data_IF_694373268805
#
_entry.id   IF_694373268805
#
_cell.length_a   1.000
_cell.length_b   1.000
_cell.length_c   1.000
_cell.angle_alpha   90.00
_cell.angle_beta   90.00
_cell.angle_gamma   90.00
#
_symmetry.space_group_name_H-M   'P 1'
#
loop_
_entity.id
_entity.type
_entity.pdbx_description
1 polymer ?
#
# COMPACT_ATOMS: atom_id res chain seq x y z
N UNK A 1 -0.05 3.94 5.64
CA UNK A 1 0.62 4.22 6.95
C UNK A 1 -0.45 5.54 7.69
N UNK A 2 -0.90 6.48 6.97
CA UNK A 2 -2.21 7.13 7.66
C UNK A 2 -3.26 6.60 8.21
N UNK A 3 -3.67 5.42 7.73
CA UNK A 3 -4.52 5.08 8.62
C UNK A 3 -4.40 4.52 9.89
N UNK A 4 -3.19 3.30 9.75
CA UNK A 4 -2.32 2.97 11.30
C UNK A 4 -1.91 3.97 11.70
N UNK A 5 -1.70 5.34 11.32
CA UNK A 5 -1.06 6.43 12.42
C UNK A 5 -2.13 6.89 12.90
N UNK A 6 -3.39 7.03 12.39
CA UNK A 6 -4.57 7.43 13.04
C UNK A 6 -5.27 6.16 14.11
N UNK A 7 -5.28 5.40 13.42
CA UNK A 7 -5.80 4.21 14.55
C UNK A 7 -5.22 3.84 15.69
N UNK A 8 -3.10 3.72 16.12
CA UNK A 8 -2.79 3.80 16.84
C UNK A 8 -2.43 4.90 17.38
N UNK A 9 -3.17 6.54 16.76
CA UNK A 9 -2.37 7.81 17.17
C UNK A 9 -0.65 7.84 17.28
N UNK A 10 -0.35 7.56 16.43
CA UNK A 10 1.28 7.75 16.39
C UNK A 10 1.95 8.05 15.34
N UNK A 11 3.09 8.51 15.40
CA UNK A 11 3.46 9.25 14.21
C UNK A 11 4.05 8.11 13.08
N UNK A 12 3.34 8.69 12.03
CA UNK A 12 3.67 7.66 10.93
C UNK A 12 5.14 7.50 10.62
N UNK A 13 6.29 7.97 11.17
CA UNK A 13 7.57 7.65 11.31
C UNK A 13 8.23 6.38 12.12
N UNK A 14 7.18 6.37 13.24
CA UNK A 14 7.48 5.52 14.38
C UNK A 14 6.69 3.99 13.56
N UNK A 15 6.10 3.87 13.21
CA UNK A 15 4.93 2.96 12.15
C UNK A 15 6.25 2.39 11.64
N UNK A 16 6.82 3.35 10.50
CA UNK A 16 7.56 2.94 9.76
C UNK A 16 8.61 2.15 10.17
N UNK A 17 9.22 2.88 11.40
CA UNK A 17 10.59 2.17 12.10
C UNK A 17 10.41 0.91 12.68
N UNK A 18 9.19 0.89 13.24
CA UNK A 18 8.89 -0.46 14.02
C UNK A 18 8.86 -1.57 12.48
N UNK A 19 8.06 -1.60 11.76
CA UNK A 19 7.98 -2.26 10.43
C UNK A 19 9.43 -2.41 9.79
N UNK A 20 10.05 -1.69 9.30
CA UNK A 20 11.35 -2.18 9.06
C UNK A 20 12.47 -2.63 10.02
N UNK A 21 12.28 -2.28 11.42
CA UNK A 21 13.40 -2.70 12.26
C UNK A 21 13.03 -3.86 13.04
N UNK A 22 11.69 -3.53 13.44
CA UNK A 22 11.34 -4.29 14.70
C UNK A 22 10.79 -5.78 14.15
N UNK A 23 10.03 -5.58 13.02
CA UNK A 23 9.61 -6.44 11.85
C UNK A 23 10.38 -7.09 10.46
N UNK A 24 11.47 -6.19 10.20
CA UNK A 24 12.67 -6.74 9.62
C UNK A 24 11.79 -6.61 8.07
N UNK A 25 10.66 -6.00 8.08
CA UNK A 25 10.12 -5.73 6.67
C UNK A 25 10.80 -5.01 5.71
N UNK A 26 12.46 -4.67 5.27
CA UNK A 26 12.63 -3.81 4.71
C UNK A 26 12.18 -3.20 3.21
N UNK A 27 11.37 -4.68 2.89
CA UNK A 27 10.35 -4.49 1.62
C UNK A 27 9.03 -3.36 1.89
N UNK A 28 8.37 -3.21 2.98
CA UNK A 28 7.77 -2.28 3.30
C UNK A 28 7.50 -0.86 2.85
N UNK A 29 8.70 -0.63 1.81
CA UNK A 29 8.65 0.61 1.34
C UNK A 29 7.39 0.34 0.11
N UNK A 30 6.29 0.50 0.43
CA UNK A 30 5.18 0.65 -0.55
C UNK A 30 5.72 1.16 -1.92
N UNK A 31 5.41 0.12 -2.89
CA UNK A 31 5.85 -0.06 -3.92
C UNK A 31 5.54 1.02 -4.84
N UNK A 32 6.19 1.76 -5.31
CA UNK A 32 5.84 3.75 -5.57
C UNK A 32 4.89 2.62 -6.85
N UNK A 33 3.72 3.56 -6.90
CA UNK A 33 3.03 3.17 -7.82
C UNK A 33 3.09 3.39 -9.61
N UNK A 34 4.47 4.00 -9.54
CA UNK A 34 5.55 4.53 -10.32
C UNK A 34 5.93 3.50 -10.91
N UNK A 35 6.23 2.80 -10.37
CA UNK A 35 7.33 1.66 -10.73
C UNK A 35 6.81 0.32 -11.09
N UNK A 36 5.22 0.19 -11.18
CA UNK A 36 4.63 -0.99 -11.75
C UNK A 36 5.23 -0.74 -13.49
N UNK A 37 5.73 -1.84 -13.61
CA UNK A 37 5.95 -1.72 -15.24
C UNK A 37 4.49 -2.33 -15.92
N UNK A 38 4.75 -1.89 -17.49
CA UNK A 38 3.44 -1.77 -17.49
C UNK A 38 2.08 -3.26 -17.73
N UNK A 39 3.34 -4.27 -17.52
CA UNK A 39 2.09 -5.63 -17.43
C UNK A 39 1.89 -5.69 -16.03
N UNK A 40 2.63 -5.08 -14.61
CA UNK A 40 1.65 -4.87 -13.31
C UNK A 40 1.25 -3.51 -13.16
N UNK A 41 0.71 -3.03 -14.25
CA UNK A 41 -0.15 -1.92 -14.47
C UNK A 41 -1.43 -3.08 -14.61
N UNK A 42 -1.20 -3.15 -16.06
CA UNK A 42 -2.46 -4.21 -16.82
C UNK A 42 -3.47 -5.07 -15.70
N UNK A 43 -2.04 -5.82 -15.14
CA UNK A 43 -2.75 -6.70 -13.83
C UNK A 43 -3.39 -6.00 -12.84
N UNK A 44 -3.24 -4.93 -12.19
CA UNK A 44 -4.23 -4.12 -11.28
C UNK A 44 -5.02 -3.51 -12.02
N UNK A 45 -4.86 -3.12 -13.28
CA UNK A 45 -6.32 -2.37 -13.87
C UNK A 45 -7.70 -3.35 -14.04
N UNK A 46 -7.11 -4.33 -14.64
CA UNK A 46 -8.02 -5.60 -14.65
C UNK A 46 -8.52 -6.22 -13.25
N UNK A 47 -8.02 -5.86 -12.16
CA UNK A 47 -8.20 -6.50 -11.09
C UNK A 47 -9.53 -5.19 -10.20
N UNK A 48 -8.85 -4.28 -10.75
CA UNK A 48 -9.52 -2.34 -10.25
C UNK A 48 -11.52 -2.61 -11.22
N UNK A 49 -10.70 -3.02 -12.18
CA UNK A 49 -12.46 -3.08 -13.17
C UNK A 49 -12.92 -4.51 -12.79
N UNK A 50 -12.56 -5.61 -11.93
CA UNK A 50 -13.35 -6.37 -11.52
C UNK A 50 -13.84 -6.81 -10.37
N UNK A 51 -13.46 -5.89 -9.71
CA UNK A 51 -13.52 -5.36 -7.81
C UNK A 51 -15.20 -5.22 -8.18
N UNK A 52 -16.18 -5.83 -7.02
CA UNK A 52 -17.54 -5.56 -7.61
C UNK A 52 -18.27 -3.94 -6.39
N UNK A 53 -16.91 -3.30 -6.19
CA UNK A 53 -17.89 -1.77 -5.56
C UNK A 53 -16.98 -0.73 -6.74
N UNK A 54 -17.15 -1.01 -7.76
CA UNK A 54 -16.94 0.09 -8.93
C UNK A 54 -17.67 -0.69 -9.92
N UNK A 55 -18.44 -1.06 -10.15
CA UNK A 55 -19.61 -0.83 -11.18
C UNK A 55 -21.07 -0.57 -10.49
N UNK A 56 -21.11 0.62 -10.59
CA UNK A 56 -22.54 1.92 -10.17
C UNK A 56 -21.31 3.03 -9.98
N UNK A 57 -21.42 3.91 -11.01
CA UNK A 57 -20.83 4.97 -11.24
C UNK A 57 -20.90 5.75 -12.45
#
# INVERSE_FOLDING_TARGET
MNHLSNDFSVDPMTINRAVREDLGLTSYTRTLRHLLTEDMRRKRLTRCKNSPHLVEG
#
